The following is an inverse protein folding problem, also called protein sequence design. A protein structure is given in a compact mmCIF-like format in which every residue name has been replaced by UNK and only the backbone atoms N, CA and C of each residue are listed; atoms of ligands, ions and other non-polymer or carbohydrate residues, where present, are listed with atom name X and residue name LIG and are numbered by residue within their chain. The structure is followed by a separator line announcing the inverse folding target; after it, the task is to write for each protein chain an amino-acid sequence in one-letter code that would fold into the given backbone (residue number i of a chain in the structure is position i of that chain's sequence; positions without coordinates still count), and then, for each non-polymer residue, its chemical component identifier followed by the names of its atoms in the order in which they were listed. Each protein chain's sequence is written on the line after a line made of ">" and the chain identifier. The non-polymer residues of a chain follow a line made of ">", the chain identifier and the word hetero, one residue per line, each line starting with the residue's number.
data_IF_058060030061
#
_entry.id   IF_058060030061
#
_cell.length_a   1.000
_cell.length_b   1.000
_cell.length_c   1.000
_cell.angle_alpha   90.00
_cell.angle_beta   90.00
_cell.angle_gamma   90.00
#
_symmetry.space_group_name_H-M   'P 1'
#
loop_
_entity.id
_entity.type
_entity.pdbx_description
1 polymer ?
#
# COMPACT_ATOMS: atom_id res chain seq x y z
N UNK A 1 30.22 5.08 4.22
CA UNK A 1 30.50 6.22 3.82
C UNK A 1 29.28 6.51 2.94
N UNK A 2 28.52 7.26 3.26
CA UNK A 2 27.23 7.75 2.95
C UNK A 2 27.65 8.89 1.54
N UNK A 3 27.74 8.43 0.28
CA UNK A 3 27.69 9.24 -1.12
C UNK A 3 26.82 10.16 -1.51
N UNK A 4 27.37 11.01 -1.97
CA UNK A 4 26.33 12.00 -2.67
C UNK A 4 24.92 11.69 -3.33
N UNK A 5 23.57 10.89 -2.85
CA UNK A 5 22.32 10.52 -3.36
C UNK A 5 21.04 10.49 -2.96
N UNK A 6 20.07 10.09 -3.21
CA UNK A 6 18.79 10.40 -2.44
C UNK A 6 18.53 8.65 -1.36
N UNK A 7 18.92 9.45 -0.02
CA UNK A 7 18.81 8.42 0.91
C UNK A 7 17.16 7.90 1.16
N UNK A 8 17.08 6.80 0.41
CA UNK A 8 15.56 5.88 0.54
C UNK A 8 15.67 4.75 0.80
N UNK A 9 15.21 4.63 2.12
CA UNK A 9 14.89 3.76 2.75
C UNK A 9 14.02 2.71 1.99
N UNK A 10 14.81 1.27 1.12
CA UNK A 10 13.81 0.62 0.39
C UNK A 10 13.03 -0.44 1.08
N UNK A 11 13.42 -1.11 2.43
CA UNK A 11 12.63 -1.68 2.99
C UNK A 11 11.64 -1.55 3.98
N UNK A 12 12.01 0.59 4.04
CA UNK A 12 10.46 1.15 4.43
C UNK A 12 9.70 1.52 3.75
N UNK A 13 10.10 1.71 2.29
CA UNK A 13 9.08 1.63 1.35
C UNK A 13 8.22 0.36 1.16
N UNK A 14 9.02 -1.05 1.32
CA UNK A 14 8.08 -1.74 1.02
C UNK A 14 7.39 -2.37 1.92
N UNK A 15 7.74 -2.19 3.15
CA UNK A 15 6.92 -2.40 4.29
C UNK A 15 5.74 -1.14 4.32
N UNK A 16 5.72 -0.09 3.91
CA UNK A 16 4.46 0.65 3.91
C UNK A 16 3.70 -0.04 2.90
N UNK A 17 4.39 -0.48 1.62
CA UNK A 17 3.36 -0.78 0.69
C UNK A 17 2.40 -2.26 0.47
N UNK A 18 3.35 -2.68 1.45
CA UNK A 18 2.67 -4.00 2.48
C UNK A 18 1.38 -3.98 3.22
N UNK A 19 1.81 -2.72 4.22
CA UNK A 19 0.93 -2.45 5.45
C UNK A 19 -0.13 -2.05 4.54
N UNK A 20 -0.33 -1.13 3.81
CA UNK A 20 -1.61 -0.46 3.03
C UNK A 20 -2.38 -1.51 2.60
N UNK A 21 -2.04 -2.50 1.54
CA UNK A 21 -2.34 -3.67 1.03
C UNK A 21 -3.19 -4.54 2.23
N UNK A 22 -2.32 -5.11 3.11
CA UNK A 22 -3.09 -5.44 4.49
C UNK A 22 -4.50 -4.70 4.68
N UNK A 23 -4.09 -3.44 5.14
CA UNK A 23 -5.75 -2.25 5.76
C UNK A 23 -6.53 -2.78 4.67
N UNK A 24 -5.97 -2.82 3.46
CA UNK A 24 -7.15 -3.10 1.98
C UNK A 24 -7.61 -3.83 2.41
N UNK A 25 -7.26 -5.23 2.50
CA UNK A 25 -7.41 -6.83 2.89
C UNK A 25 -8.53 -6.73 3.88
N UNK A 26 -8.40 -5.90 4.88
CA UNK A 26 -8.86 -6.47 6.01
C UNK A 26 -10.59 -5.18 5.94
N UNK A 27 -10.34 -3.82 5.26
CA UNK A 27 -11.29 -3.63 5.12
C UNK A 27 -12.69 -4.17 3.76
N UNK A 28 -11.97 -4.67 2.97
CA UNK A 28 -12.98 -5.37 1.80
C UNK A 28 -13.40 -6.63 2.16
N UNK A 29 -13.20 -6.99 3.28
CA UNK A 29 -13.76 -8.00 4.20
C UNK A 29 -14.84 -7.76 4.95
N UNK A 30 -15.17 -6.48 5.63
CA UNK A 30 -15.87 -6.01 6.36
C UNK A 30 -17.30 -4.60 5.26
N UNK A 31 -17.80 -5.65 4.82
CA UNK A 31 -19.31 -4.49 4.19
C UNK A 31 -20.43 -4.58 5.10
N UNK A 32 -20.50 -3.05 5.79
CA UNK A 32 -21.94 -2.89 6.43
C UNK A 32 -23.25 -3.39 5.54
N UNK A 33 -23.09 -3.59 3.94
CA UNK A 33 -24.37 -3.42 3.42
C UNK A 33 -25.23 -4.90 4.25
N UNK A 34 -24.32 -5.61 5.05
CA UNK A 34 -25.37 -7.07 5.62
C UNK A 34 -25.61 -5.94 6.68
N UNK A 35 -25.29 -5.54 7.71
CA UNK A 35 -25.68 -4.79 9.17
C UNK A 35 -27.01 -4.77 8.87
N UNK A 36 -28.18 -4.16 8.18
CA UNK A 36 -29.18 -4.12 7.72
C UNK A 36 -30.22 -5.55 8.18
N UNK A 37 -30.34 -6.19 9.31
CA UNK A 37 -31.25 -7.52 8.86
C UNK A 37 -32.76 -6.90 8.14
N UNK A 38 -33.60 -7.88 8.89
CA UNK A 38 -34.82 -7.87 8.17
C UNK A 38 -35.99 -6.39 8.80
N UNK A 39 -36.98 -5.83 7.79
CA UNK A 39 -37.90 -4.62 8.16
C UNK A 39 -38.70 -4.62 9.56
N UNK A 40 -38.78 -5.93 9.72
CA UNK A 40 -39.39 -6.59 11.31
C UNK A 40 -39.21 -5.80 12.36
N UNK A 41 -37.42 -6.13 12.11
CA UNK A 41 -36.42 -4.91 13.64
C UNK A 41 -36.85 -3.72 13.61
N UNK A 42 -37.14 -3.36 12.57
CA UNK A 42 -37.44 -1.48 12.84
C UNK A 42 -38.27 -0.79 13.69
N UNK A 43 -39.48 -1.59 13.35
CA UNK A 43 -40.99 -1.44 13.53
C UNK A 43 -41.52 -0.14 12.28
N UNK A 44 -40.22 0.63 11.42
CA UNK A 44 -40.94 1.94 10.74
C UNK A 44 -39.82 1.17 9.63
N UNK A 45 -40.80 1.24 8.09
CA UNK A 45 -39.61 1.42 7.20
C UNK A 45 -39.19 2.47 6.66
N UNK A 46 -39.40 3.37 6.93
CA UNK A 46 -38.84 4.83 6.52
C UNK A 46 -37.36 4.81 7.31
N UNK A 47 -37.44 4.29 8.35
CA UNK A 47 -36.07 4.43 9.69
C UNK A 47 -35.17 3.26 8.96
N UNK A 48 -35.82 1.80 8.30
CA UNK A 48 -34.82 0.74 7.81
C UNK A 48 -34.44 1.57 6.65
N UNK A 49 -34.80 2.35 5.89
CA UNK A 49 -34.43 2.58 4.22
C UNK A 49 -33.50 3.61 4.40
N UNK A 50 -34.10 4.45 5.62
CA UNK A 50 -32.74 5.32 5.64
C UNK A 50 -31.40 4.77 6.21
N UNK A 51 -31.35 3.92 6.80
CA UNK A 51 -30.49 3.43 7.53
C UNK A 51 -29.48 2.34 6.65
N UNK A 52 -30.07 1.92 5.28
CA UNK A 52 -29.95 1.06 4.30
C UNK A 52 -29.02 1.61 3.12
N UNK A 53 -29.68 3.05 3.13
CA UNK A 53 -29.07 4.24 2.49
C UNK A 53 -27.84 4.43 3.18
N UNK A 54 -27.80 4.85 4.38
CA UNK A 54 -26.27 4.98 5.20
C UNK A 54 -25.16 3.66 5.27
N UNK A 55 -26.00 2.72 4.84
CA UNK A 55 -25.02 1.28 4.64
C UNK A 55 -24.34 1.33 3.98
N UNK A 56 -24.96 1.64 2.79
CA UNK A 56 -24.98 1.73 1.25
C UNK A 56 -23.92 3.01 0.52
N UNK A 57 -24.29 3.65 1.11
CA UNK A 57 -23.40 5.11 0.95
C UNK A 57 -22.10 4.84 1.75
N UNK A 58 -21.93 4.05 3.10
CA UNK A 58 -20.62 4.22 3.50
C UNK A 58 -19.70 2.95 2.82
N UNK A 59 -20.40 2.11 2.58
CA UNK A 59 -19.70 0.79 1.78
C UNK A 59 -18.94 1.71 0.23
N UNK A 60 -20.02 1.88 -0.46
CA UNK A 60 -19.76 3.03 -1.50
C UNK A 60 -18.25 3.39 -1.24
N UNK A 61 -18.21 4.42 -0.50
CA UNK A 61 -17.39 5.27 0.15
C UNK A 61 -16.15 4.85 0.48
N UNK A 62 -15.99 3.44 1.00
CA UNK A 62 -14.55 2.65 1.89
C UNK A 62 -14.94 2.49 0.90
N UNK A 63 -14.99 1.72 -0.62
CA UNK A 63 -14.58 0.86 -1.72
C UNK A 63 -13.52 1.78 -2.36
N UNK A 64 -14.15 3.10 -2.65
CA UNK A 64 -13.75 3.86 -3.42
C UNK A 64 -12.05 4.27 -2.57
N UNK A 65 -11.99 4.60 -1.12
CA UNK A 65 -10.98 4.87 -0.24
C UNK A 65 -9.88 3.22 -0.25
N UNK A 66 -10.91 2.37 -0.75
CA UNK A 66 -9.60 1.06 -0.70
C UNK A 66 -9.57 1.11 -1.62
N UNK A 67 -9.83 1.23 -3.18
CA UNK A 67 -9.27 1.19 -4.56
C UNK A 67 -8.25 2.13 -4.73
N UNK A 68 -7.59 3.53 -3.74
CA UNK A 68 -6.89 4.37 -4.15
C UNK A 68 -5.62 3.93 -2.98
N UNK A 69 -6.38 3.47 -1.91
CA UNK A 69 -4.85 2.72 -1.28
C UNK A 69 -4.10 1.76 -1.94
N UNK A 70 -5.08 0.73 -2.60
CA UNK A 70 -4.36 -0.04 -3.12
C UNK A 70 -3.63 0.54 -4.45
N UNK A 71 -3.69 1.39 -4.84
CA UNK A 71 -3.15 2.11 -5.67
C UNK A 71 -1.27 2.54 -5.21
N UNK A 72 -1.81 3.46 -4.47
CA UNK A 72 -0.49 3.81 -3.43
C UNK A 72 0.23 2.90 -2.94
N UNK A 73 -0.18 1.58 -2.37
CA UNK A 73 0.54 0.48 -2.04
C UNK A 73 1.51 -0.35 -3.39
N UNK A 74 0.76 0.00 -4.25
CA UNK A 74 1.51 -0.78 -5.20
C UNK A 74 2.53 0.41 -6.00
N UNK A 75 2.12 1.59 -6.25
CA UNK A 75 3.22 3.14 -6.38
C UNK A 75 4.19 2.36 -5.30
N UNK A 76 4.29 2.22 -3.74
CA UNK A 76 5.31 2.49 -2.90
C UNK A 76 6.48 1.22 -3.66
N UNK A 77 5.55 -0.23 -3.76
CA UNK A 77 6.37 -0.97 -3.76
C UNK A 77 7.51 -0.98 -5.67
N UNK A 78 6.44 -0.69 -6.29
CA UNK A 78 7.06 -0.05 -7.81
C UNK A 78 8.26 0.96 -7.50
N UNK A 79 8.29 1.78 -6.72
CA UNK A 79 9.20 2.77 -6.45
C UNK A 79 10.91 2.09 -5.61
N UNK A 80 10.23 1.20 -4.52
CA UNK A 80 10.95 0.52 -4.41
C UNK A 80 11.81 -0.46 -5.09
N UNK A 81 11.40 -1.38 -6.29
CA UNK A 81 11.65 -2.14 -7.23
C UNK A 81 12.29 -1.09 -7.99
N UNK A 82 12.47 -0.20 -8.21
CA UNK A 82 13.52 1.17 -9.52
C UNK A 82 14.02 1.19 -8.60
N UNK A 83 14.36 1.86 -7.22
CA UNK A 83 15.88 1.78 -5.97
C UNK A 83 16.76 0.60 -6.13
N UNK A 84 16.20 -0.65 -6.13
CA UNK A 84 16.73 -1.55 -6.20
C UNK A 84 17.62 -1.90 -7.28
N UNK A 85 16.98 -1.62 -8.29
CA UNK A 85 17.37 -1.91 -9.63
C UNK A 85 18.50 -0.94 -10.41
N UNK A 86 18.32 0.27 -9.92
CA UNK A 86 19.03 1.45 -9.63
C UNK A 86 20.54 1.01 -9.49
N UNK A 87 20.36 0.92 -7.74
CA UNK A 87 21.47 0.03 -6.95
C UNK A 87 22.01 -1.10 -7.19
N UNK A 88 21.68 -1.66 -8.24
CA UNK A 88 21.89 -3.07 -8.80
C UNK A 88 23.06 -2.77 -9.93
N UNK A 89 22.31 -1.95 -10.93
CA UNK A 89 23.05 -1.30 -12.19
C UNK A 89 24.29 -0.23 -11.37
N UNK A 90 24.35 0.34 -10.60
CA UNK A 90 25.18 1.53 -9.85
C UNK A 90 27.07 0.10 -9.54
N UNK A 91 26.04 -0.73 -8.83
CA UNK A 91 27.22 -1.71 -8.10
C UNK A 91 27.35 -2.61 -9.45
N UNK A 92 27.03 -3.02 -10.68
CA UNK A 92 27.53 -3.69 -11.43
C UNK A 92 28.89 -2.86 -12.87
N UNK A 93 28.19 -1.45 -12.58
CA UNK A 93 29.10 -0.62 -13.30
C UNK A 93 30.34 -0.10 -12.70
N UNK A 94 30.48 -0.94 -11.33
CA UNK A 94 32.09 -0.21 -10.69
C UNK A 94 32.41 -1.66 -11.14
N UNK A 95 33.23 -2.12 -11.95
CA UNK A 95 34.08 -2.84 -12.06
C UNK A 95 35.06 -3.39 -10.48
N UNK A 96 35.74 -4.37 -9.86
CA UNK A 96 36.94 -4.25 -8.80
C UNK A 96 37.85 -3.25 -9.01
N UNK A 97 37.88 -2.12 -7.98
CA UNK A 97 38.70 -1.45 -7.85
C UNK A 97 40.30 -1.89 -8.29
N UNK A 98 40.88 -1.21 -8.94
CA UNK A 98 42.42 -1.73 -9.58
C UNK A 98 43.32 -1.84 -8.76
N UNK A 99 43.28 -0.45 -7.61
CA UNK A 99 43.90 0.10 -6.78
C UNK A 99 44.35 -0.90 -5.46
N UNK A 100 42.98 -2.10 -5.68
CA UNK A 100 43.80 -2.89 -4.77
C UNK A 100 45.05 -3.85 -4.88
N UNK A 101 45.68 -3.65 -6.42
CA UNK A 101 46.49 -4.58 -6.92
C UNK A 101 48.27 -3.54 -6.49
N UNK A 102 47.99 -2.60 -6.41
CA UNK A 102 49.10 -1.43 -5.70
C UNK A 102 49.46 -1.37 -4.82
N UNK A 103 48.95 -2.03 -3.65
CA UNK A 103 49.21 -2.07 -1.70
C UNK A 103 49.64 -2.78 -1.67
N UNK A 104 50.28 -4.51 -2.16
CA UNK A 104 50.98 -5.40 -1.83
C UNK A 104 52.46 -5.36 -2.51
N UNK A 105 52.97 -4.15 -3.32
CA UNK A 105 53.93 -4.05 -4.17
C UNK A 105 55.40 -3.73 -3.45
#
# INVERSE_FOLDING_TARGET
>A
MDGPGYHVDVDTLEQAGTAVQKAVEAQDNFELRSLTGEPEMYGDEPLRNALMDVCVRWSDRIDELVDDAEEIGQALKASAQAYREAEQQAKGALPDDPAVDVADG
#
